data_IF_923064046869
#
_entry.id   IF_923064046869
#
_cell.length_a   1.000
_cell.length_b   1.000
_cell.length_c   1.000
_cell.angle_alpha   90.00
_cell.angle_beta   90.00
_cell.angle_gamma   90.00
#
_symmetry.space_group_name_H-M   'P 1'
#
loop_
_entity.id
_entity.type
_entity.pdbx_description
1 polymer ?
#
# COMPACT_ATOMS: atom_id res chain seq x y z
N UNK A 1 43.75 -2.27 -22.49
CA UNK A 1 42.80 -3.49 -22.60
C UNK A 1 43.03 -3.42 -20.63
N UNK A 2 42.27 -2.96 -20.17
CA UNK A 2 42.20 -3.20 -18.58
C UNK A 2 40.95 -4.47 -18.10
N UNK A 3 41.46 -5.77 -17.84
CA UNK A 3 41.12 -6.83 -17.23
C UNK A 3 40.48 -6.35 -15.94
N UNK A 4 38.85 -6.06 -15.74
CA UNK A 4 38.25 -5.86 -14.54
C UNK A 4 37.97 -7.24 -14.48
N UNK A 5 38.19 -7.79 -13.17
CA UNK A 5 38.65 -8.79 -12.17
C UNK A 5 36.89 -8.04 -11.08
N UNK A 6 36.19 -8.56 -11.36
CA UNK A 6 34.96 -8.64 -10.92
C UNK A 6 34.78 -9.58 -9.50
N UNK A 7 35.28 -9.74 -7.61
CA UNK A 7 35.26 -10.76 -6.84
C UNK A 7 33.38 -10.78 -6.61
N UNK A 8 33.26 -12.07 -6.75
CA UNK A 8 32.33 -13.30 -6.77
C UNK A 8 32.02 -12.86 -5.20
N UNK A 9 31.26 -12.25 -4.57
CA UNK A 9 30.90 -12.04 -2.90
C UNK A 9 29.82 -13.41 -3.04
N UNK A 10 30.24 -14.67 -2.43
CA UNK A 10 29.55 -15.80 -2.01
C UNK A 10 28.76 -15.45 -1.17
N UNK A 11 27.56 -15.36 -0.58
CA UNK A 11 26.64 -15.28 0.09
C UNK A 11 26.64 -16.45 0.53
N UNK A 12 27.30 -16.50 1.81
CA UNK A 12 26.70 -17.96 2.49
C UNK A 12 25.78 -17.91 3.60
N UNK A 13 24.56 -18.41 2.61
CA UNK A 13 23.34 -18.69 3.60
C UNK A 13 23.26 -19.58 4.16
N UNK A 14 24.19 -19.56 5.97
CA UNK A 14 23.46 -20.16 6.93
C UNK A 14 22.31 -20.14 7.06
N UNK A 15 21.84 -21.60 6.57
CA UNK A 15 20.19 -21.68 7.19
C UNK A 15 20.21 -22.07 8.55
N UNK A 16 20.15 -21.33 9.32
CA UNK A 16 19.77 -21.66 10.97
C UNK A 16 18.31 -21.84 10.65
N UNK A 17 18.08 -23.26 10.81
CA UNK A 17 16.69 -24.02 11.02
C UNK A 17 16.22 -24.19 12.47
N UNK A 18 16.27 -23.41 13.19
CA UNK A 18 15.84 -22.75 14.87
C UNK A 18 14.35 -23.06 14.78
N UNK A 19 13.67 -23.88 15.04
CA UNK A 19 12.44 -24.24 16.23
C UNK A 19 11.11 -23.67 15.58
N UNK A 20 10.55 -24.26 15.60
CA UNK A 20 9.08 -24.19 15.85
C UNK A 20 8.29 -22.92 16.89
N UNK A 21 8.47 -21.65 15.77
CA UNK A 21 7.81 -20.85 16.36
C UNK A 21 6.96 -19.66 15.67
N UNK A 22 6.29 -20.21 14.58
CA UNK A 22 4.98 -19.47 14.00
C UNK A 22 5.58 -18.17 13.27
N UNK A 23 6.73 -17.88 12.81
CA UNK A 23 7.16 -16.75 11.98
C UNK A 23 7.71 -17.50 11.03
N UNK A 24 7.26 -16.74 9.86
CA UNK A 24 7.84 -17.04 8.11
C UNK A 24 9.30 -16.51 8.52
N UNK A 25 10.26 -17.47 6.98
CA UNK A 25 11.70 -17.54 6.75
C UNK A 25 11.34 -15.97 6.55
N UNK A 26 12.52 -15.37 6.34
CA UNK A 26 12.74 -14.05 5.75
C UNK A 26 12.69 -14.15 4.45
N UNK A 27 12.98 -15.17 3.24
CA UNK A 27 12.37 -15.10 1.86
C UNK A 27 11.52 -15.51 1.77
N UNK A 28 10.35 -15.95 2.53
CA UNK A 28 8.98 -16.44 2.57
C UNK A 28 8.15 -14.87 2.77
N UNK A 29 8.97 -13.91 3.70
CA UNK A 29 7.88 -13.19 3.52
C UNK A 29 8.24 -11.46 2.50
N UNK A 30 9.96 -11.63 2.33
CA UNK A 30 9.99 -10.65 1.14
C UNK A 30 9.61 -10.94 -0.15
N UNK A 31 9.12 -12.33 -0.31
CA UNK A 31 8.10 -12.74 -1.46
C UNK A 31 6.88 -12.35 -1.16
N UNK A 32 5.94 -12.14 -0.34
CA UNK A 32 4.95 -11.91 0.14
C UNK A 32 4.59 -10.31 0.39
N UNK A 33 5.99 -9.59 0.63
CA UNK A 33 5.73 -8.31 0.38
C UNK A 33 5.78 -7.80 -1.03
N UNK A 34 6.54 -8.67 -1.49
CA UNK A 34 7.18 -8.01 -3.32
C UNK A 34 5.50 -8.57 -3.55
N UNK A 35 4.77 -9.42 -3.73
CA UNK A 35 3.78 -9.82 -4.18
C UNK A 35 2.36 -8.55 -3.72
N UNK A 36 2.06 -7.96 -2.53
CA UNK A 36 1.40 -7.77 -1.52
C UNK A 36 1.81 -5.60 -2.50
N UNK A 37 2.74 -5.57 -2.64
CA UNK A 37 3.50 -4.34 -3.35
C UNK A 37 2.75 -4.61 -4.38
N UNK A 38 2.85 -5.36 -5.25
CA UNK A 38 2.63 -5.57 -6.66
C UNK A 38 0.67 -5.48 -6.45
N UNK A 39 0.35 -5.71 -6.00
CA UNK A 39 -1.52 -5.68 -5.83
C UNK A 39 -1.61 -4.30 -5.27
N UNK A 40 -1.29 -3.99 -4.20
CA UNK A 40 -1.34 -2.78 -4.03
C UNK A 40 -1.01 -1.95 -5.27
N UNK A 41 0.45 -1.69 -6.18
CA UNK A 41 0.45 -0.99 -7.27
C UNK A 41 -0.82 -0.96 -8.25
N UNK A 42 -1.37 -1.99 -8.25
CA UNK A 42 -2.22 -2.53 -9.56
C UNK A 42 -3.71 -1.69 -9.10
N UNK A 43 -4.20 -2.12 -7.31
CA UNK A 43 -5.41 -1.39 -7.26
C UNK A 43 -5.23 0.45 -6.68
N UNK A 44 -4.20 0.58 -6.86
CA UNK A 44 -4.27 2.39 -6.71
C UNK A 44 -4.09 2.44 -8.19
N UNK A 45 -3.36 1.71 -9.10
CA UNK A 45 -3.69 2.68 -10.83
C UNK A 45 -5.25 2.15 -11.11
N UNK A 46 -5.86 1.19 -11.09
CA UNK A 46 -7.36 0.97 -10.99
C UNK A 46 -7.94 1.92 -10.55
N UNK A 47 -7.84 2.67 -8.99
CA UNK A 47 -8.28 3.40 -8.32
C UNK A 47 -8.59 4.82 -9.27
N UNK A 48 -7.11 4.81 -9.69
CA UNK A 48 -7.13 6.32 -10.48
C UNK A 48 -7.56 6.13 -11.77
N UNK A 49 -7.51 4.97 -12.47
CA UNK A 49 -8.33 5.09 -13.41
C UNK A 49 -9.73 5.21 -13.69
N UNK A 50 -9.88 4.61 -12.37
CA UNK A 50 -12.07 4.76 -12.30
C UNK A 50 -12.27 6.07 -11.83
N UNK A 51 -11.03 7.05 -11.05
CA UNK A 51 -11.30 8.58 -10.70
C UNK A 51 -11.27 9.33 -11.99
N UNK A 52 -10.69 8.98 -12.86
CA UNK A 52 -10.55 9.61 -14.26
C UNK A 52 -11.59 9.57 -14.99
N UNK A 53 -12.28 8.60 -15.30
CA UNK A 53 -13.71 7.95 -15.71
C UNK A 53 -14.42 8.66 -15.11
N UNK A 54 -14.80 9.14 -13.85
CA UNK A 54 -15.39 9.25 -12.90
C UNK A 54 -15.96 10.66 -13.40
N UNK A 55 -14.39 11.78 -13.00
CA UNK A 55 -14.24 12.82 -13.52
C UNK A 55 -15.01 13.16 -15.07
N UNK A 56 -13.96 12.67 -16.09
CA UNK A 56 -14.75 13.02 -17.52
C UNK A 56 -16.59 12.64 -17.50
N UNK A 57 -16.87 11.86 -16.73
CA UNK A 57 -18.26 11.43 -16.53
C UNK A 57 -19.02 12.54 -16.37
N UNK A 58 -18.73 13.45 -15.19
CA UNK A 58 -19.42 14.40 -14.59
C UNK A 58 -18.84 15.80 -15.12
N UNK A 59 -17.69 15.68 -15.95
CA UNK A 59 -17.18 16.96 -16.88
C UNK A 59 -18.30 17.32 -18.16
N UNK A 60 -19.11 15.87 -18.65
CA UNK A 60 -19.43 15.48 -19.63
C UNK A 60 -21.11 16.07 -19.33
N UNK A 61 -21.72 15.26 -18.34
CA UNK A 61 -23.42 15.33 -18.09
C UNK A 61 -23.33 16.55 -17.14
N UNK A 62 -22.92 17.09 -16.21
CA UNK A 62 -22.51 18.46 -15.27
C UNK A 62 -22.97 19.44 -16.28
N UNK A 63 -22.76 19.66 -17.72
CA UNK A 63 -22.42 20.98 -18.11
C UNK A 63 -21.55 21.55 -17.70
N UNK A 64 -20.45 21.34 -16.58
CA UNK A 64 -19.23 22.05 -16.16
C UNK A 64 -19.83 22.64 -15.02
N UNK A 65 -20.65 22.09 -14.50
CA UNK A 65 -20.91 22.71 -13.09
C UNK A 65 -19.55 22.85 -12.31
N UNK A 66 -19.41 23.74 -11.65
CA UNK A 66 -18.12 23.62 -11.00
C UNK A 66 -17.65 22.93 -9.58
N UNK A 67 -19.28 23.09 -8.76
CA UNK A 67 -19.02 22.52 -7.82
C UNK A 67 -19.64 20.77 -8.04
N UNK A 68 -20.39 20.59 -8.90
CA UNK A 68 -20.70 19.06 -9.45
C UNK A 68 -18.80 18.13 -9.37
N UNK A 69 -18.26 19.12 -10.07
CA UNK A 69 -16.66 18.60 -10.77
C UNK A 69 -15.38 18.53 -8.94
N UNK A 70 -16.28 19.51 -8.56
CA UNK A 70 -15.23 19.74 -7.31
C UNK A 70 -15.48 18.41 -6.47
N UNK A 71 -17.51 18.23 -6.23
CA UNK A 71 -17.80 17.10 -5.34
C UNK A 71 -17.21 15.91 -6.05
N UNK A 72 -17.31 15.65 -6.86
CA UNK A 72 -16.33 14.14 -7.76
C UNK A 72 -15.33 14.23 -7.67
N UNK A 73 -14.59 15.09 -7.77
CA UNK A 73 -13.16 15.00 -7.83
C UNK A 73 -12.62 15.13 -6.37
N UNK A 74 -13.23 15.78 -5.40
CA UNK A 74 -13.19 15.33 -3.77
C UNK A 74 -13.43 13.61 -3.43
N UNK A 75 -14.62 13.37 -3.73
CA UNK A 75 -14.69 11.77 -3.41
C UNK A 75 -13.41 10.73 -4.61
N UNK A 76 -13.44 10.83 -5.88
CA UNK A 76 -12.66 10.10 -6.01
C UNK A 76 -10.77 10.18 -5.30
N UNK A 77 -10.42 11.34 -5.24
CA UNK A 77 -9.31 11.45 -4.63
C UNK A 77 -9.32 10.34 -3.23
N UNK A 78 -10.59 10.79 -2.30
CA UNK A 78 -10.51 9.96 -1.44
C UNK A 78 -10.64 8.40 -1.84
N UNK A 79 -11.36 8.40 -2.61
CA UNK A 79 -10.79 6.60 -3.23
C UNK A 79 -9.80 6.25 -3.38
N UNK A 80 -9.17 6.89 -4.04
CA UNK A 80 -7.66 6.56 -4.52
C UNK A 80 -6.97 6.94 -2.84
N UNK A 81 -6.80 7.78 -2.17
CA UNK A 81 -6.15 7.73 -0.97
C UNK A 81 -6.47 6.58 -0.08
N UNK A 82 -8.00 5.79 0.10
CA UNK A 82 -8.09 4.76 0.36
C UNK A 82 -7.51 3.01 0.34
N UNK A 83 -7.61 3.34 -1.40
CA UNK A 83 -6.67 1.93 -2.06
C UNK A 83 -5.03 2.51 -2.11
N UNK A 84 -4.59 3.35 -1.53
CA UNK A 84 -3.19 3.18 -0.96
C UNK A 84 -3.24 3.10 -0.11
N UNK A 85 -3.90 3.28 1.23
CA UNK A 85 -3.45 3.48 2.72
C UNK A 85 -3.87 1.65 2.72
N UNK A 86 -5.29 0.93 1.75
CA UNK A 86 -5.29 -0.49 1.74
C UNK A 86 -3.76 -1.41 1.34
N UNK A 87 -3.26 -0.65 0.39
CA UNK A 87 -2.73 -1.28 0.16
C UNK A 87 -0.94 -1.29 0.97
N UNK A 88 -0.47 0.36 1.45
CA UNK A 88 -0.11 0.11 2.59
C UNK A 88 0.02 -0.90 3.70
N UNK A 89 -1.42 -0.94 4.42
CA UNK A 89 -2.00 -1.73 5.05
C UNK A 89 -1.34 -3.01 5.28
N UNK A 90 -1.48 -3.62 3.84
CA UNK A 90 -1.41 -5.14 3.50
C UNK A 90 0.12 -5.57 3.54
N UNK A 91 1.08 -4.65 2.97
CA UNK A 91 2.28 -4.74 3.06
C UNK A 91 2.82 -4.45 4.45
N UNK A 92 2.64 -3.86 5.24
CA UNK A 92 2.81 -3.56 6.63
C UNK A 92 2.54 -5.05 7.39
N UNK A 93 1.37 -5.59 7.09
CA UNK A 93 0.95 -6.93 8.03
C UNK A 93 1.88 -8.25 7.39
N UNK A 94 2.02 -8.41 5.93
CA UNK A 94 3.75 -8.93 5.46
C UNK A 94 4.22 -9.35 6.58
N UNK A 95 4.96 -7.85 6.49
CA UNK A 95 6.40 -7.56 7.48
C UNK A 95 6.19 -8.03 8.63
N UNK A 96 5.05 -7.91 9.37
CA UNK A 96 4.57 -8.23 10.59
C UNK A 96 4.91 -9.89 10.94
N UNK A 97 4.59 -11.04 9.92
CA UNK A 97 4.86 -12.12 9.29
C UNK A 97 6.61 -12.25 10.04
N UNK A 98 7.20 -11.67 9.57
CA UNK A 98 8.53 -12.02 10.36
C UNK A 98 8.71 -12.09 11.98
N UNK A 99 7.68 -11.99 12.73
CA UNK A 99 7.74 -11.64 13.78
C UNK A 99 7.12 -12.60 14.43
N UNK A 100 7.03 -13.44 16.12
CA UNK A 100 6.16 -13.67 16.79
C UNK A 100 5.49 -13.62 17.86
N UNK A 101 4.52 -14.24 18.60
CA UNK A 101 4.21 -13.66 20.05
C UNK A 101 3.77 -12.27 19.86
N UNK A 102 4.15 -11.28 21.05
CA UNK A 102 3.35 -10.14 21.36
C UNK A 102 4.29 -9.00 20.32
N UNK A 103 5.31 -9.52 20.20
CA UNK A 103 5.87 -8.66 19.15
C UNK A 103 5.32 -8.73 17.37
N UNK A 104 4.77 -9.86 17.12
CA UNK A 104 4.10 -9.79 16.08
C UNK A 104 3.06 -9.19 15.65
N UNK A 105 1.94 -8.91 17.10
CA UNK A 105 0.64 -8.73 17.53
C UNK A 105 0.80 -7.07 17.65
N UNK A 106 1.61 -6.55 18.04
CA UNK A 106 2.33 -5.29 18.60
C UNK A 106 2.31 -4.79 17.24
N UNK A 107 3.20 -5.11 16.09
CA UNK A 107 3.34 -4.90 14.80
C UNK A 107 1.72 -4.46 13.60
N UNK A 108 1.48 -5.73 14.24
CA UNK A 108 0.10 -5.15 13.19
C UNK A 108 -1.03 -4.45 14.31
N UNK A 109 -1.13 -4.16 15.42
CA UNK A 109 -1.81 -3.55 16.21
C UNK A 109 -1.45 -2.00 15.22
N UNK A 110 0.14 -1.83 15.21
CA UNK A 110 0.52 -0.52 14.64
C UNK A 110 0.22 -0.06 13.02
N UNK A 111 0.09 -1.62 12.02
CA UNK A 111 -0.13 -1.45 11.21
C UNK A 111 -1.27 -0.78 10.51
N UNK A 112 -2.69 -1.61 11.79
CA UNK A 112 -3.80 -1.33 11.58
C UNK A 112 -4.31 0.16 11.90
N UNK A 113 -3.55 0.45 12.93
CA UNK A 113 -3.86 2.13 13.33
C UNK A 113 -3.24 3.17 12.72
N UNK A 114 -2.12 2.84 11.88
CA UNK A 114 -1.48 3.97 10.74
C UNK A 114 -2.69 3.49 9.58
N UNK A 115 -3.25 2.38 8.69
CA UNK A 115 -4.22 2.21 7.97
C UNK A 115 -5.26 3.51 8.71
N UNK A 116 -6.26 3.37 10.09
CA UNK A 116 -7.04 4.28 10.85
C UNK A 116 -6.80 5.82 10.29
N UNK A 117 -5.50 5.82 10.82
CA UNK A 117 -5.25 7.35 10.33
C UNK A 117 -5.00 7.21 9.54
N UNK A 118 -4.75 7.47 8.08
CA UNK A 118 -4.76 7.54 6.73
C UNK A 118 -5.82 7.66 6.15
N UNK A 119 -7.13 6.22 6.55
CA UNK A 119 -8.37 6.89 6.15
C UNK A 119 -9.17 8.15 7.07
N UNK A 120 -8.94 8.62 8.03
CA UNK A 120 -9.16 9.49 8.88
C UNK A 120 -8.52 10.82 8.14
N UNK A 121 -7.69 11.10 7.63
CA UNK A 121 -6.95 11.88 7.35
C UNK A 121 -7.38 11.96 5.84
N UNK A 122 -7.66 11.08 4.80
CA UNK A 122 -8.48 11.30 3.87
C UNK A 122 -9.59 11.62 3.53
N UNK A 123 -10.52 11.06 4.69
CA UNK A 123 -11.91 11.74 4.73
C UNK A 123 -11.63 13.15 5.57
N UNK A 124 -11.10 13.70 6.01
CA UNK A 124 -10.89 15.08 6.53
C UNK A 124 -10.43 15.76 5.18
N UNK A 125 -9.65 15.28 4.40
CA UNK A 125 -9.11 16.20 3.44
C UNK A 125 -10.44 16.19 2.21
N UNK A 126 -11.47 15.14 2.06
CA UNK A 126 -12.35 14.98 1.07
C UNK A 126 -13.00 16.12 2.15
N UNK A 127 -13.57 16.32 2.81
CA UNK A 127 -14.25 17.32 3.63
C UNK A 127 -14.22 18.30 3.52
N UNK A 128 -12.79 18.49 3.46
CA UNK A 128 -12.33 20.25 3.39
C UNK A 128 -12.01 20.95 1.65
N UNK A 129 -12.68 20.05 0.49
CA UNK A 129 -12.27 20.27 -0.47
C UNK A 129 -13.91 20.39 -0.81
N UNK A 130 -15.01 20.14 -0.02
CA UNK A 130 -16.63 20.22 -0.23
C UNK A 130 -17.44 21.70 0.44
N UNK A 131 -16.32 22.16 1.35
CA UNK A 131 -16.67 23.43 1.36
C UNK A 131 -16.06 24.92 0.61
#
# INVERSE_FOLDING_TARGET
MQKLLLPMIGILATALACGCNGAKSPAAVATDVAAARQQASTEVMDAQKDAAKNVDSAAVNAGGSPKDLNDVGARTAYDVAVAQADGDHNVAVQQCLALTGEAQKSCKERADAGYDQAKTHANVTRLSKLQ
#
